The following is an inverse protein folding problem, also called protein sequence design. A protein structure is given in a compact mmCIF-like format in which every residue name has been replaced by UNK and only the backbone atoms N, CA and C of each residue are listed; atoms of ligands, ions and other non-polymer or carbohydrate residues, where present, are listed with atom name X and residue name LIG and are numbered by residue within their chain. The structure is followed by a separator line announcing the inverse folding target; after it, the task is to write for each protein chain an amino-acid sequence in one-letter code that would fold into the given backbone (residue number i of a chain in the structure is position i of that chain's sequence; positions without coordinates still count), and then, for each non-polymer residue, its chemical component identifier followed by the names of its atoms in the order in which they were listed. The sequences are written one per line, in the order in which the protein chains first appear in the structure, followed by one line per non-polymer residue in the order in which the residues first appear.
data_IF_145017789660
#
_entry.id   IF_145017789660
#
_cell.length_a   1.000
_cell.length_b   1.000
_cell.length_c   1.000
_cell.angle_alpha   90.00
_cell.angle_beta   90.00
_cell.angle_gamma   90.00
#
_symmetry.space_group_name_H-M   'P 1'
#
loop_
_entity.id
_entity.type
_entity.pdbx_description
1 polymer ?
#
# COMPACT_ATOMS: atom_id res chain seq x y z
N UNK A 1 7.19 -1.37 -13.71
CA UNK A 1 7.69 -0.94 -12.47
C UNK A 1 7.24 -2.18 -12.14
N UNK A 2 8.02 -2.85 -11.41
CA UNK A 2 7.80 -3.79 -10.13
C UNK A 2 8.05 -3.55 -8.76
N UNK A 3 7.72 -3.30 -7.99
CA UNK A 3 7.80 -2.76 -6.05
C UNK A 3 7.61 -3.91 -5.98
N UNK A 4 8.13 -3.71 -5.12
CA UNK A 4 8.15 -5.01 -3.56
C UNK A 4 8.37 -4.00 -2.22
N UNK A 5 6.75 -3.92 -1.09
CA UNK A 5 6.79 -3.06 -0.06
C UNK A 5 6.51 -3.34 0.63
N UNK A 6 6.47 -3.23 1.91
CA UNK A 6 5.59 -3.86 3.26
C UNK A 6 4.69 -2.67 2.98
N UNK A 7 3.45 -3.70 3.01
CA UNK A 7 1.86 -2.83 3.30
C UNK A 7 1.32 -3.45 4.70
N UNK A 8 0.80 -2.45 5.25
CA UNK A 8 0.12 -2.71 6.52
C UNK A 8 -1.50 -3.16 6.40
N UNK A 9 -2.42 -3.77 6.93
CA UNK A 9 -3.73 -4.03 6.71
C UNK A 9 -4.27 -3.11 7.79
N UNK A 10 -5.89 -2.88 7.76
CA UNK A 10 -6.42 -2.19 8.73
C UNK A 10 -6.12 -2.23 10.30
N UNK A 11 -5.66 -3.26 11.09
CA UNK A 11 -5.38 -4.03 11.82
C UNK A 11 -4.04 -3.61 12.19
N UNK A 12 -3.16 -3.20 11.15
CA UNK A 12 -1.41 -3.02 11.22
C UNK A 12 -0.70 -4.22 11.43
N UNK A 13 -1.22 -5.42 10.23
CA UNK A 13 -0.95 -6.37 10.48
C UNK A 13 0.63 -6.02 9.37
N UNK A 14 1.64 -6.45 9.32
CA UNK A 14 2.44 -6.33 8.08
C UNK A 14 2.64 -7.74 7.27
N UNK A 15 2.43 -6.88 5.98
CA UNK A 15 2.55 -8.21 4.85
C UNK A 15 3.17 -7.65 3.48
N UNK A 16 4.24 -8.70 3.15
CA UNK A 16 4.85 -8.14 1.81
C UNK A 16 4.19 -8.36 0.54
N UNK A 17 4.18 -7.21 0.24
CA UNK A 17 3.30 -7.37 -1.33
C UNK A 17 4.27 -6.61 -2.45
N UNK A 18 4.24 -7.54 -3.46
CA UNK A 18 5.14 -7.16 -4.89
C UNK A 18 3.96 -7.27 -5.95
N UNK A 19 3.79 -6.16 -6.24
CA UNK A 19 3.04 -5.30 -7.44
C UNK A 19 3.27 -5.03 -8.72
N UNK A 20 2.77 -4.90 -9.68
CA UNK A 20 3.88 -3.89 -10.87
C UNK A 20 2.76 -3.02 -11.49
N UNK A 21 3.12 -2.07 -11.05
CA UNK A 21 2.94 -0.63 -11.77
C UNK A 21 3.10 -0.17 -13.09
N UNK A 22 2.25 0.46 -13.41
CA UNK A 22 1.83 0.78 -14.99
C UNK A 22 2.97 1.96 -15.57
N UNK A 23 3.06 3.07 -14.65
CA UNK A 23 4.12 4.22 -14.24
C UNK A 23 5.05 4.06 -13.18
N UNK A 24 5.35 5.07 -13.25
CA UNK A 24 6.95 5.39 -11.60
C UNK A 24 5.57 5.90 -11.00
N UNK A 25 5.80 5.35 -9.31
CA UNK A 25 5.70 5.68 -8.17
C UNK A 25 5.80 6.65 -7.70
N UNK A 26 5.26 7.86 -7.17
CA UNK A 26 6.15 9.16 -6.56
C UNK A 26 6.83 8.16 -5.28
N UNK A 27 8.00 8.44 -4.65
CA UNK A 27 8.77 8.63 -3.25
C UNK A 27 7.70 9.77 -2.24
N UNK A 28 8.12 9.10 -1.47
CA UNK A 28 7.47 9.58 -0.07
C UNK A 28 5.77 9.95 0.06
N UNK A 29 5.29 9.09 -0.35
CA UNK A 29 3.89 9.13 -0.51
C UNK A 29 3.22 8.43 0.06
N UNK A 30 2.09 7.77 0.59
CA UNK A 30 1.42 7.13 0.75
C UNK A 30 0.12 5.95 -0.08
N UNK A 31 0.05 4.52 -0.28
CA UNK A 31 -0.81 4.31 -1.48
C UNK A 31 -1.51 3.29 -0.82
N UNK A 32 -3.26 3.29 -1.24
CA UNK A 32 -3.61 2.05 -0.70
C UNK A 32 -3.38 1.38 -1.42
N UNK A 33 -3.73 -0.12 -1.55
CA UNK A 33 -3.50 -0.77 -2.67
C UNK A 33 -5.16 -1.90 -2.01
N UNK A 34 -5.56 -1.88 -3.56
CA UNK A 34 -6.90 -2.18 -3.90
C UNK A 34 -6.30 -4.44 -3.82
N UNK A 35 -6.69 -4.69 -2.87
CA UNK A 35 -6.25 -6.56 -2.79
C UNK A 35 -7.20 -7.02 -3.26
N UNK A 36 -7.62 -8.04 -4.02
CA UNK A 36 -8.13 -8.67 -4.24
C UNK A 36 -7.90 -10.33 -4.80
N UNK A 37 -8.41 -11.31 -4.36
CA UNK A 37 -8.19 -12.73 -4.62
C UNK A 37 -6.86 -13.17 -5.37
N UNK A 38 -5.52 -12.69 -3.92
CA UNK A 38 -4.50 -12.92 -4.03
C UNK A 38 -3.74 -11.80 -5.00
N UNK A 39 -4.49 -10.89 -5.51
CA UNK A 39 -3.60 -9.92 -6.50
C UNK A 39 -3.79 -8.18 -6.19
N UNK A 40 -3.11 -7.65 -6.35
CA UNK A 40 -3.60 -6.42 -6.10
C UNK A 40 -4.09 -5.49 -7.68
N UNK A 41 -5.62 -5.58 -7.50
CA UNK A 41 -6.33 -4.77 -8.86
C UNK A 41 -5.87 -3.44 -9.22
N UNK A 42 -5.17 -2.43 -8.19
CA UNK A 42 -4.91 -1.11 -8.41
C UNK A 42 -4.59 -0.40 -7.38
N UNK A 43 -4.49 0.90 -6.88
CA UNK A 43 -3.68 0.93 -5.93
C UNK A 43 -4.30 2.77 -6.37
N UNK A 44 -4.38 3.40 -4.88
CA UNK A 44 -4.97 4.91 -4.90
C UNK A 44 -3.85 5.77 -3.91
N UNK A 45 -3.40 6.63 -4.59
CA UNK A 45 -2.99 7.76 -3.70
C UNK A 45 -3.98 7.99 -2.36
N UNK A 46 -3.10 8.27 -1.41
CA UNK A 46 -3.80 8.69 0.10
C UNK A 46 -2.75 9.60 1.04
N UNK A 47 -3.75 10.34 1.78
CA UNK A 47 -2.80 11.47 2.43
C UNK A 47 -2.54 10.21 3.99
N UNK A 48 -2.22 10.82 4.84
CA UNK A 48 -1.52 10.06 6.08
C UNK A 48 -2.70 10.06 6.82
N UNK A 49 -3.88 11.18 6.95
CA UNK A 49 -4.89 11.25 7.45
C UNK A 49 -5.95 10.42 7.40
N UNK A 50 -5.63 9.63 6.09
CA UNK A 50 -6.54 8.42 5.36
C UNK A 50 -6.45 7.29 6.05
N UNK A 51 -5.02 7.42 6.28
CA UNK A 51 -4.59 6.04 6.84
C UNK A 51 -5.61 5.57 8.31
N UNK A 52 -5.73 4.34 7.98
CA UNK A 52 -5.90 3.64 9.85
C UNK A 52 -5.14 3.51 10.36
N UNK A 53 -5.20 4.34 11.93
CA UNK A 53 -4.52 4.64 12.90
C UNK A 53 -3.62 3.44 13.38
N UNK A 54 -3.81 2.20 12.93
CA UNK A 54 -3.26 1.50 13.46
C UNK A 54 -1.62 0.99 12.52
N UNK A 55 -2.21 1.25 11.06
CA UNK A 55 -0.90 1.13 9.89
C UNK A 55 -0.21 2.35 10.24
N UNK A 56 -0.86 3.43 10.31
CA UNK A 56 0.13 4.52 10.68
C UNK A 56 1.00 4.76 11.47
N UNK A 57 0.62 3.66 12.26
CA UNK A 57 1.87 3.82 13.89
C UNK A 57 3.15 3.05 13.14
N UNK A 58 2.75 1.99 12.14
CA UNK A 58 4.12 1.43 11.67
C UNK A 58 4.67 1.68 10.32
N UNK A 59 4.05 2.39 9.88
CA UNK A 59 4.45 3.12 8.41
C UNK A 59 5.72 4.17 8.54
#
# INVERSE_FOLDING_TARGET
YKYTNKAYDKDGNEKEITYTAIKKLKTNHYLELNYKVGEVKGYSEVKEKDIPKKARIKL
#
